data_IF_008248997181
#
_entry.id   IF_008248997181
#
_cell.length_a   1.000
_cell.length_b   1.000
_cell.length_c   1.000
_cell.angle_alpha   90.00
_cell.angle_beta   90.00
_cell.angle_gamma   90.00
#
_symmetry.space_group_name_H-M   'P 1'
#
loop_
_entity.id
_entity.type
_entity.pdbx_description
1 polymer ?
#
# COMPACT_ATOMS: atom_id res chain seq x y z
N UNK A 1 -13.18 16.96 13.41
CA UNK A 1 -13.14 15.23 13.28
C UNK A 1 -13.37 14.96 12.05
N UNK A 2 -12.85 15.10 11.01
CA UNK A 2 -12.97 14.12 10.15
C UNK A 2 -14.10 13.32 9.73
N UNK A 3 -15.04 13.79 8.76
CA UNK A 3 -16.27 12.91 8.03
C UNK A 3 -15.53 11.78 7.62
N UNK A 4 -16.46 10.50 7.50
CA UNK A 4 -15.98 9.03 6.56
C UNK A 4 -15.64 9.39 4.97
N UNK A 5 -16.58 11.26 4.60
CA UNK A 5 -16.00 10.79 3.09
C UNK A 5 -14.39 11.63 2.70
N UNK A 6 -14.33 12.51 3.61
CA UNK A 6 -13.05 13.04 4.17
C UNK A 6 -11.79 11.76 4.18
N UNK A 7 -12.30 11.18 4.84
CA UNK A 7 -11.23 9.75 5.59
C UNK A 7 -11.02 8.81 4.60
N UNK A 8 -12.38 8.44 3.25
CA UNK A 8 -12.30 8.04 1.71
C UNK A 8 -11.61 8.69 1.08
N UNK A 9 -11.32 9.89 0.92
CA UNK A 9 -11.04 10.83 0.02
C UNK A 9 -9.54 10.99 0.53
N UNK A 10 -9.08 10.96 1.80
CA UNK A 10 -7.96 10.58 1.95
C UNK A 10 -6.84 9.66 1.10
N UNK A 11 -8.10 8.72 1.49
CA UNK A 11 -7.05 7.30 1.20
C UNK A 11 -7.23 6.87 -0.53
N UNK A 12 -7.84 7.87 -1.04
CA UNK A 12 -7.74 7.37 -2.57
C UNK A 12 -6.15 7.58 -3.51
N UNK A 13 -5.38 7.67 -3.17
CA UNK A 13 -4.09 8.47 -3.70
C UNK A 13 -3.17 6.85 -3.19
N UNK A 14 -3.17 5.95 -2.15
CA UNK A 14 -2.85 4.87 -2.07
C UNK A 14 -3.58 4.00 -2.76
N UNK A 15 -4.76 3.90 -2.58
CA UNK A 15 -5.66 2.99 -3.36
C UNK A 15 -5.61 2.32 -4.75
N UNK A 16 -5.27 4.19 -5.57
CA UNK A 16 -4.93 4.31 -6.62
C UNK A 16 -3.21 3.80 -6.97
N UNK A 17 -2.54 4.39 -6.24
CA UNK A 17 -1.38 3.47 -6.26
C UNK A 17 -1.26 2.41 -6.37
N UNK A 18 -1.56 1.61 -5.45
CA UNK A 18 -1.76 -0.16 -5.43
C UNK A 18 -2.14 -0.45 -6.88
N UNK A 19 -3.32 -0.22 -7.35
CA UNK A 19 -4.19 -0.78 -8.18
C UNK A 19 -3.15 -0.38 -9.52
N UNK A 20 -2.75 0.49 -9.95
CA UNK A 20 -1.87 1.30 -10.71
C UNK A 20 -0.35 0.58 -10.64
N UNK A 21 0.14 0.36 -9.19
CA UNK A 21 1.41 -0.23 -9.31
C UNK A 21 1.28 -1.40 -9.71
N UNK A 22 -0.20 -2.47 -9.57
CA UNK A 22 -0.17 -3.93 -9.77
C UNK A 22 -0.19 -4.20 -11.25
N UNK A 23 -1.14 -3.29 -12.32
CA UNK A 23 -1.03 -2.66 -13.80
C UNK A 23 0.77 -2.06 -13.94
N UNK A 24 1.83 -1.87 -13.74
CA UNK A 24 2.80 -1.93 -13.63
C UNK A 24 3.52 -2.77 -14.20
N UNK A 25 3.16 -3.64 -12.71
CA UNK A 25 4.39 -4.50 -12.51
C UNK A 25 4.22 -5.60 -13.66
N UNK A 26 2.89 -5.45 -14.43
CA UNK A 26 2.94 -6.38 -15.62
C UNK A 26 3.39 -6.17 -16.98
N UNK A 27 3.23 -4.60 -17.04
CA UNK A 27 3.62 -3.98 -18.21
C UNK A 27 4.97 -4.33 -18.51
N UNK A 28 5.24 -4.53 -19.72
CA UNK A 28 6.57 -4.90 -20.28
C UNK A 28 7.58 -3.13 -19.84
N UNK A 29 7.68 -2.76 -19.11
CA UNK A 29 8.10 -1.26 -18.76
C UNK A 29 9.09 -1.27 -17.38
N UNK A 30 10.35 -0.86 -17.64
CA UNK A 30 11.89 -0.68 -16.32
C UNK A 30 11.80 -2.21 -15.93
N UNK A 31 11.62 -3.48 -17.40
CA UNK A 31 12.00 -4.46 -16.40
C UNK A 31 13.16 -5.49 -16.02
N UNK A 32 14.34 -4.70 -15.96
CA UNK A 32 15.21 -4.49 -15.32
C UNK A 32 15.28 -4.20 -13.89
N UNK A 33 14.12 -3.73 -13.23
CA UNK A 33 13.91 -3.97 -11.83
C UNK A 33 13.00 -5.02 -11.86
N UNK A 34 12.30 -6.04 -12.32
CA UNK A 34 11.61 -7.33 -11.89
C UNK A 34 12.66 -8.05 -10.86
N UNK A 35 14.30 -7.84 -10.79
CA UNK A 35 14.53 -8.31 -9.91
C UNK A 35 14.08 -8.57 -8.60
N UNK A 36 14.27 -10.14 -7.91
CA UNK A 36 13.85 -9.57 -6.58
C UNK A 36 14.93 -9.17 -6.00
N UNK A 37 13.79 -8.69 -4.32
CA UNK A 37 14.39 -8.13 -3.49
C UNK A 37 15.59 -9.42 -2.64
N UNK A 38 15.18 -10.19 -2.36
CA UNK A 38 16.16 -11.25 -1.79
C UNK A 38 17.11 -11.81 -2.65
N UNK A 39 17.73 -11.44 -3.64
CA UNK A 39 18.21 -12.04 -4.42
C UNK A 39 18.69 -13.90 -4.72
N UNK A 40 17.37 -14.06 -4.69
CA UNK A 40 17.09 -15.57 -4.83
C UNK A 40 17.40 -16.34 -3.25
N UNK A 41 17.84 -15.59 -2.41
CA UNK A 41 18.67 -15.90 -1.35
C UNK A 41 17.88 -16.81 -0.37
N UNK A 42 18.58 -17.87 0.38
CA UNK A 42 18.10 -18.71 1.34
C UNK A 42 18.45 -18.17 2.40
N UNK A 43 17.57 -18.15 3.30
CA UNK A 43 17.60 -18.16 5.00
C UNK A 43 18.32 -19.40 5.85
N UNK A 44 18.49 -19.13 7.29
CA UNK A 44 19.36 -20.56 7.59
C UNK A 44 18.39 -21.61 7.72
N UNK A 45 16.85 -21.79 7.81
CA UNK A 45 15.87 -22.63 7.34
C UNK A 45 15.90 -23.44 6.23
N UNK A 46 16.51 -22.92 5.19
CA UNK A 46 16.88 -23.75 3.83
C UNK A 46 15.59 -22.74 2.98
N UNK A 47 14.57 -21.70 3.24
CA UNK A 47 14.17 -21.57 2.78
C UNK A 47 14.07 -19.86 1.99
N UNK A 48 13.70 -19.64 1.01
CA UNK A 48 13.38 -17.84 0.68
C UNK A 48 13.68 -17.02 1.80
N UNK A 49 14.02 -15.85 1.59
CA UNK A 49 14.14 -14.68 2.50
C UNK A 49 12.45 -14.17 2.23
N UNK A 50 12.50 -13.77 0.90
CA UNK A 50 11.26 -13.13 0.84
C UNK A 50 10.17 -14.24 0.02
N UNK A 51 10.76 -14.81 -1.20
CA UNK A 51 10.45 -14.90 -2.11
C UNK A 51 9.93 -13.96 -3.73
N UNK A 52 9.83 -14.51 -4.98
CA UNK A 52 9.85 -14.03 -5.69
C UNK A 52 8.69 -12.89 -6.56
N UNK A 53 7.39 -13.12 -5.42
CA UNK A 53 6.58 -11.65 -5.44
C UNK A 53 7.08 -10.06 -4.84
N UNK A 54 8.48 -10.32 -4.59
CA UNK A 54 8.79 -9.26 -3.70
C UNK A 54 10.19 -8.53 -4.58
N UNK A 55 9.40 -7.87 -5.68
CA UNK A 55 10.45 -7.21 -7.25
C UNK A 55 10.70 -5.90 -6.22
N UNK A 56 11.96 -4.93 -7.20
CA UNK A 56 12.23 -3.77 -6.58
C UNK A 56 11.27 -3.00 -7.58
N UNK A 57 11.06 -3.77 -8.92
CA UNK A 57 9.98 -2.98 -9.79
C UNK A 57 8.77 -2.62 -8.87
N UNK A 58 7.85 -3.52 -8.11
CA UNK A 58 7.00 -3.42 -7.10
C UNK A 58 6.91 -2.54 -6.21
N UNK A 59 8.02 -2.57 -5.49
CA UNK A 59 8.63 -1.35 -4.40
C UNK A 59 8.90 -0.09 -4.61
N UNK A 60 9.89 0.07 -5.71
CA UNK A 60 9.48 1.63 -6.36
C UNK A 60 8.55 2.05 -7.03
N UNK A 61 7.83 1.01 -7.84
CA UNK A 61 6.43 1.38 -8.25
C UNK A 61 5.53 1.78 -7.38
N UNK A 62 5.29 1.29 -6.44
CA UNK A 62 4.36 2.02 -5.16
C UNK A 62 4.88 3.18 -4.81
N UNK A 63 5.87 3.48 -4.29
CA UNK A 63 6.85 4.91 -3.82
C UNK A 63 6.47 5.76 -5.07
N UNK A 64 6.79 5.61 -6.31
CA UNK A 64 6.82 6.78 -7.66
C UNK A 64 5.05 6.70 -7.82
N UNK A 65 4.42 5.70 -8.07
CA UNK A 65 3.10 5.70 -8.25
C UNK A 65 2.11 6.65 -7.17
N UNK A 66 2.75 5.80 -5.85
CA UNK A 66 1.66 6.76 -4.59
C UNK A 66 2.03 7.94 -4.84
N UNK A 67 3.10 8.50 -4.91
CA UNK A 67 3.84 9.86 -4.73
C UNK A 67 2.89 10.51 -5.93
N UNK A 68 2.81 10.25 -7.05
CA UNK A 68 2.28 11.27 -8.50
C UNK A 68 0.58 10.86 -7.88
N UNK A 69 -0.01 10.41 -7.92
CA UNK A 69 -1.31 10.35 -7.03
C UNK A 69 -2.07 11.20 -5.98
N UNK A 70 -0.83 11.11 -5.15
CA UNK A 70 -0.93 12.47 -3.63
C UNK A 70 -0.40 13.58 -4.27
N UNK A 71 0.36 13.78 -5.40
CA UNK A 71 0.72 14.74 -5.61
C UNK A 71 -0.62 15.69 -7.02
N UNK A 72 -1.45 14.55 -8.07
CA UNK A 72 -2.39 14.85 -8.47
C UNK A 72 -3.48 15.28 -7.21
N UNK A 73 -3.32 14.68 -6.27
CA UNK A 73 -4.60 15.04 -4.93
C UNK A 73 -4.15 16.57 -4.39
N UNK A 74 -3.09 16.78 -4.33
CA UNK A 74 -3.02 18.06 -3.93
C UNK A 74 -3.02 19.27 -5.20
N UNK A 75 -3.04 18.65 -6.10
CA UNK A 75 -3.22 19.64 -7.00
C UNK A 75 -4.91 19.76 -7.06
N UNK A 76 -5.89 18.95 -7.30
CA UNK A 76 -7.24 18.75 -7.04
C UNK A 76 -7.72 19.99 -5.62
N UNK A 77 -7.39 19.89 -4.52
CA UNK A 77 -7.17 20.45 -3.38
C UNK A 77 -6.76 21.66 -3.88
N UNK A 78 -5.79 22.12 -4.44
CA UNK A 78 -6.01 23.74 -4.71
C UNK A 78 -6.30 24.39 -5.73
N UNK A 79 -7.37 23.78 -6.80
CA UNK A 79 -7.93 23.92 -7.64
C UNK A 79 -9.29 23.90 -7.83
N UNK A 80 -9.88 23.31 -6.51
CA UNK A 80 -11.14 23.02 -6.76
C UNK A 80 -12.06 22.94 -5.19
N UNK A 81 -12.57 23.91 -5.29
CA UNK A 81 -13.52 23.65 -3.52
C UNK A 81 -13.82 22.88 -2.72
N UNK A 82 -14.39 22.16 -4.19
CA UNK A 82 -14.89 20.90 -2.85
C UNK A 82 -13.72 19.94 -3.33
N UNK A 83 -13.04 19.66 -3.79
CA UNK A 83 -11.72 18.73 -3.14
C UNK A 83 -10.65 19.29 -2.13
N UNK A 84 -11.02 20.66 -1.83
CA UNK A 84 -10.23 21.21 -0.50
C UNK A 84 -11.41 20.98 0.73
N UNK A 85 -12.67 21.07 0.03
CA UNK A 85 -13.50 20.51 1.57
C UNK A 85 -13.12 19.11 1.92
N UNK A 86 -13.16 18.31 0.77
CA UNK A 86 -13.03 16.73 1.35
C UNK A 86 -11.58 16.83 1.92
N UNK A 87 -10.60 17.39 1.43
CA UNK A 87 -9.15 17.46 2.07
C UNK A 87 -8.92 17.41 3.78
N UNK A 88 -8.35 16.55 4.60
CA UNK A 88 -7.46 16.66 5.86
C UNK A 88 -6.62 17.40 5.65
N UNK A 89 -5.56 16.73 4.52
CA UNK A 89 -4.35 17.40 4.61
C UNK A 89 -4.43 19.20 4.81
N UNK A 90 -3.75 19.55 5.62
CA UNK A 90 -3.91 21.07 5.81
C UNK A 90 -2.61 21.77 4.68
N UNK A 91 -3.37 22.74 3.99
CA UNK A 91 -2.28 22.52 2.99
C UNK A 91 -1.10 24.18 3.56
N UNK A 92 -2.18 24.81 4.89
CA UNK A 92 -0.98 25.89 5.39
C UNK A 92 0.28 25.40 6.62
N UNK A 93 -0.03 23.94 6.32
CA UNK A 93 1.31 23.15 7.74
C UNK A 93 2.33 22.60 6.77
N UNK A 94 2.34 22.63 5.57
CA UNK A 94 3.78 22.34 4.83
C UNK A 94 3.64 22.78 3.03
N UNK A 95 3.67 24.54 2.99
CA UNK A 95 3.53 24.98 2.13
C UNK A 95 4.70 24.82 1.30
N UNK A 96 5.33 23.85 0.31
CA UNK A 96 6.25 23.50 -0.80
C UNK A 96 6.21 22.59 -1.85
N UNK A 97 6.70 23.13 -3.00
CA UNK A 97 5.58 22.75 -3.95
C UNK A 97 6.09 20.91 -4.31
N UNK A 98 6.71 20.18 -3.67
CA UNK A 98 6.96 18.85 -3.49
C UNK A 98 6.39 18.10 -2.04
N UNK A 99 5.87 18.67 -1.68
CA UNK A 99 5.24 18.13 -0.30
C UNK A 99 4.35 17.23 -0.35
N UNK A 100 3.24 17.17 -1.13
CA UNK A 100 2.41 16.15 -2.01
C UNK A 100 3.26 14.87 -2.29
N UNK A 101 4.54 14.95 -3.13
CA UNK A 101 5.45 13.96 -3.64
C UNK A 101 5.78 13.29 -2.77
N UNK A 102 6.77 13.67 -1.48
CA UNK A 102 6.89 12.99 -0.60
C UNK A 102 5.81 12.64 0.36
N UNK A 103 4.93 13.16 0.49
CA UNK A 103 4.12 12.69 1.27
C UNK A 103 3.31 11.52 0.53
N UNK A 104 3.17 10.92 -0.72
CA UNK A 104 2.64 10.07 -0.96
C UNK A 104 4.33 8.91 -1.37
N UNK A 105 5.57 9.29 -1.63
CA UNK A 105 6.18 8.84 -1.34
C UNK A 105 6.62 7.98 -0.09
N UNK A 106 6.32 8.66 0.88
CA UNK A 106 6.44 7.74 2.41
C UNK A 106 5.46 6.87 3.15
N UNK A 107 4.14 7.50 2.40
CA UNK A 107 2.52 6.07 2.27
C UNK A 107 3.51 5.03 1.12
N UNK A 108 3.42 4.97 0.03
CA UNK A 108 4.13 4.26 -0.88
C UNK A 108 5.51 3.61 -0.21
N UNK A 109 6.52 4.18 0.49
CA UNK A 109 7.67 3.11 1.27
C UNK A 109 6.57 2.78 2.31
N UNK A 110 6.18 3.20 3.04
CA UNK A 110 5.28 2.39 4.45
C UNK A 110 4.65 1.19 3.71
N UNK A 111 3.72 1.50 2.85
CA UNK A 111 2.74 0.30 2.19
C UNK A 111 4.02 -0.94 2.07
N UNK A 112 4.95 -0.89 1.33
CA UNK A 112 5.54 -2.02 1.15
C UNK A 112 6.49 -2.45 1.83
N UNK A 113 7.13 -1.66 2.86
CA UNK A 113 8.11 -1.92 4.03
C UNK A 113 7.21 -2.76 4.67
N UNK A 114 5.93 -2.24 4.97
CA UNK A 114 5.37 -3.14 6.21
C UNK A 114 4.89 -4.63 5.55
N UNK A 115 5.10 -4.77 4.05
CA UNK A 115 4.42 -5.92 3.70
C UNK A 115 5.98 -6.89 3.79
N UNK A 116 6.88 -6.68 4.00
CA UNK A 116 8.32 -7.42 3.85
C UNK A 116 8.23 -8.53 5.45
N UNK A 117 7.81 -7.75 6.50
CA UNK A 117 7.83 -8.65 7.41
C UNK A 117 7.00 -9.99 7.45
N UNK A 118 5.95 -9.66 6.99
CA UNK A 118 4.73 -10.69 6.55
C UNK A 118 4.95 -11.92 5.66
N UNK A 119 5.66 -11.12 4.61
CA UNK A 119 6.83 -12.40 3.84
C UNK A 119 7.55 -13.04 4.26
N UNK A 120 8.80 -12.34 4.75
CA UNK A 120 8.96 -13.18 5.70
C UNK A 120 8.69 -14.08 6.28
N UNK A 121 7.82 -14.24 7.29
CA UNK A 121 7.41 -14.91 8.35
C UNK A 121 6.55 -15.89 7.19
N UNK A 122 5.50 -15.62 6.34
CA UNK A 122 5.25 -16.60 5.43
C UNK A 122 6.20 -17.73 4.87
N UNK A 123 7.13 -17.17 4.87
CA UNK A 123 8.46 -18.57 4.31
C UNK A 123 8.75 -19.52 4.99
N UNK A 124 8.52 -18.83 6.92
CA UNK A 124 9.20 -19.70 7.72
C UNK A 124 8.05 -20.73 7.80
N UNK A 125 6.85 -20.81 7.86
CA UNK A 125 5.81 -21.41 8.03
C UNK A 125 4.97 -22.16 6.57
N UNK A 126 5.91 -22.05 5.92
CA UNK A 126 5.51 -23.07 4.70
C UNK A 126 4.22 -22.63 3.57
N UNK A 127 4.55 -21.33 3.77
CA UNK A 127 3.13 -20.51 2.72
C UNK A 127 4.44 -20.03 1.47
N UNK A 128 3.71 -20.26 0.50
CA UNK A 128 4.89 -20.26 -0.78
C UNK A 128 4.24 -18.79 -0.99
N UNK A 129 5.01 -18.08 -2.09
CA UNK A 129 4.40 -16.44 -3.18
C UNK A 129 3.28 -16.76 -3.70
N UNK A 130 2.15 -16.24 -3.31
CA UNK A 130 0.58 -16.53 -4.12
C UNK A 130 0.19 -17.80 -3.68
N UNK A 131 0.78 -18.34 -2.16
CA UNK A 131 -0.24 -19.49 -1.86
C UNK A 131 -1.18 -18.82 -0.46
N UNK A 132 -2.19 -19.75 0.05
CA UNK A 132 -2.74 -19.65 0.60
C UNK A 132 -2.63 -20.85 1.52
N UNK A 133 -3.37 -21.17 3.03
CA UNK A 133 -3.59 -21.90 3.39
C UNK A 133 -5.03 -21.82 4.02
N UNK A 134 -5.37 -23.36 4.04
CA UNK A 134 -6.99 -23.65 4.72
C UNK A 134 -6.32 -23.51 6.32
N UNK A 135 -7.64 -23.14 7.13
CA UNK A 135 -7.36 -22.97 8.15
C UNK A 135 -7.26 -22.18 8.99
N UNK A 136 -7.00 -21.63 10.62
CA UNK A 136 -7.13 -20.61 11.70
C UNK A 136 -5.87 -19.82 11.05
N UNK A 137 -5.07 -19.68 10.54
CA UNK A 137 -3.62 -19.70 10.37
C UNK A 137 -3.69 -18.93 8.75
N UNK A 138 -4.28 -19.59 8.07
CA UNK A 138 -4.93 -18.99 6.57
C UNK A 138 -5.56 -18.07 6.73
N UNK A 139 -6.49 -17.96 7.70
CA UNK A 139 -7.34 -16.97 7.71
C UNK A 139 -6.81 -15.32 8.80
N UNK A 140 -5.88 -15.64 9.26
CA UNK A 140 -4.66 -15.11 9.54
C UNK A 140 -3.67 -13.91 9.30
N UNK A 141 -3.27 -14.57 7.94
CA UNK A 141 -2.40 -14.30 7.17
C UNK A 141 -3.31 -13.54 5.78
N UNK A 142 -4.42 -14.18 5.64
CA UNK A 142 -4.98 -13.57 4.89
C UNK A 142 -5.54 -11.71 5.66
N UNK A 143 -5.88 -11.75 6.50
CA UNK A 143 -5.85 -10.27 7.38
C UNK A 143 -4.84 -9.64 7.81
N UNK A 144 -3.88 -10.44 7.47
CA UNK A 144 -2.33 -9.84 7.82
C UNK A 144 -1.89 -9.00 6.64
N UNK A 145 -2.14 -9.84 5.34
CA UNK A 145 -1.49 -9.49 4.06
C UNK A 145 -2.72 -8.24 3.65
N UNK A 146 -3.46 -7.68 4.36
CA UNK A 146 -4.55 -6.02 3.87
C UNK A 146 -3.76 -5.48 5.20
N UNK A 147 -3.73 -6.09 6.39
CA UNK A 147 -3.44 -4.91 7.31
C UNK A 147 -2.27 -4.31 7.39
N UNK A 148 -1.01 -5.39 7.02
CA UNK A 148 -0.10 -4.71 7.53
C UNK A 148 0.52 -3.40 6.74
N UNK A 149 0.05 -3.53 5.22
CA UNK A 149 0.45 -2.30 4.68
C UNK A 149 -0.54 -1.13 4.98
N UNK A 150 -1.43 -0.89 5.39
CA UNK A 150 -2.50 -0.31 6.26
C UNK A 150 -1.92 0.55 7.25
N UNK A 151 -1.20 -0.39 8.32
CA UNK A 151 -0.52 0.04 9.50
C UNK A 151 0.69 0.62 8.90
N UNK A 152 1.76 0.18 7.73
CA UNK A 152 2.81 0.84 7.62
C UNK A 152 2.39 2.55 7.00
N UNK A 153 1.66 2.64 6.35
CA UNK A 153 0.72 3.72 5.98
C UNK A 153 0.53 4.39 7.12
N UNK A 154 -0.23 4.26 8.16
CA UNK A 154 -0.88 4.93 9.16
C UNK A 154 0.18 5.44 9.95
N UNK A 155 1.72 4.45 10.33
CA UNK A 155 2.59 4.82 10.97
C UNK A 155 3.17 6.21 10.58
N UNK A 156 3.37 5.97 8.77
CA UNK A 156 4.25 7.26 7.78
C UNK A 156 3.38 8.29 7.48
N UNK A 157 2.07 8.19 7.81
CA UNK A 157 0.55 9.25 7.88
C UNK A 157 1.58 10.79 9.12
N UNK A 158 2.18 9.86 9.81
CA UNK A 158 2.21 10.69 11.36
C UNK A 158 3.11 11.89 11.06
N UNK A 159 4.05 11.99 9.86
CA UNK A 159 4.52 12.85 9.24
C UNK A 159 4.06 14.13 8.64
N UNK A 160 3.00 13.84 8.22
CA UNK A 160 1.69 14.80 7.64
C UNK A 160 0.43 15.00 7.63
N UNK A 161 -0.26 14.09 8.47
CA UNK A 161 -1.70 13.74 9.47
C UNK A 161 -1.59 13.05 10.91
N UNK A 162 -1.80 13.88 11.63
CA UNK A 162 -2.08 13.34 13.01
C UNK A 162 -3.49 12.98 13.47
N UNK A 163 -3.75 12.02 13.03
CA UNK A 163 -5.07 11.66 13.36
C UNK A 163 -5.45 11.36 14.64
N UNK A 164 -6.83 11.82 14.78
CA UNK A 164 -7.28 11.28 16.08
C UNK A 164 -7.58 9.81 16.18
N UNK A 165 -7.77 9.77 17.80
CA UNK A 165 -7.75 7.51 17.62
C UNK A 165 -8.90 7.54 17.13
N UNK A 166 -10.17 8.03 17.14
CA UNK A 166 -11.32 7.73 16.09
C UNK A 166 -11.16 7.61 14.40
N UNK A 167 -10.62 8.64 14.20
CA UNK A 167 -9.68 8.49 12.47
C UNK A 167 -8.72 7.76 12.65
N UNK A 168 -7.97 7.31 13.21
CA UNK A 168 -7.11 5.97 13.06
C UNK A 168 -7.83 4.89 12.90
N UNK A 169 -8.90 4.73 14.29
CA UNK A 169 -9.68 3.35 14.39
C UNK A 169 -10.18 3.22 12.43
N UNK A 170 -10.95 4.35 12.15
CA UNK A 170 -11.92 4.43 11.13
C UNK A 170 -10.77 4.06 9.39
N UNK A 171 -9.94 4.83 9.71
CA UNK A 171 -9.02 4.67 8.85
C UNK A 171 -8.52 3.40 8.31
N UNK A 172 -7.69 2.68 9.71
CA UNK A 172 -7.42 1.19 9.70
C UNK A 172 -8.43 0.35 9.10
N UNK A 173 -10.01 0.46 9.58
CA UNK A 173 -10.97 -0.27 9.14
C UNK A 173 -11.23 -0.15 7.72
N UNK A 174 -11.12 1.26 7.02
CA UNK A 174 -11.61 1.25 5.68
C UNK A 174 -10.13 1.01 4.68
N UNK A 175 -9.32 1.23 5.53
CA UNK A 175 -8.31 0.90 4.56
C UNK A 175 -8.40 -0.66 4.44
N UNK A 176 -8.32 -1.15 5.49
CA UNK A 176 -8.24 -2.88 5.75
C UNK A 176 -9.49 -3.59 4.44
N UNK A 177 -10.63 -3.11 4.76
CA UNK A 177 -12.05 -3.78 4.16
C UNK A 177 -11.59 -2.97 2.32
N UNK A 178 -11.04 -2.27 2.60
CA UNK A 178 -11.10 -1.60 0.58
C UNK A 178 -10.03 -2.17 0.31
N UNK A 179 -8.50 -2.79 0.71
CA UNK A 179 -7.81 -2.92 0.37
C UNK A 179 -8.09 -4.50 0.10
N UNK A 180 -8.85 -5.33 0.69
CA UNK A 180 -9.03 -6.35 0.45
C UNK A 180 -10.12 -6.54 -0.61
N UNK A 181 -11.30 -5.66 -0.73
CA UNK A 181 -12.47 -5.86 -2.01
C UNK A 181 -11.46 -4.84 -3.29
N UNK A 182 -10.77 -4.29 -2.84
CA UNK A 182 -9.45 -4.31 -4.37
C UNK A 182 -8.91 -5.54 -4.44
N UNK A 183 -8.14 -6.34 -3.74
CA UNK A 183 -7.58 -7.66 -3.81
C UNK A 183 -8.43 -8.65 -5.13
N UNK A 184 -9.79 -8.75 -4.27
CA UNK A 184 -10.94 -9.33 -5.19
C UNK A 184 -11.09 -9.03 -6.11
N UNK A 185 -11.32 -7.53 -6.63
CA UNK A 185 -11.80 -7.28 -8.01
C UNK A 185 -10.28 -7.59 -9.10
N UNK A 186 -8.94 -7.42 -8.33
CA UNK A 186 -7.66 -7.61 -9.09
C UNK A 186 -7.53 -8.76 -9.28
N UNK A 187 -8.15 -9.52 -8.81
CA UNK A 187 -8.04 -10.94 -8.86
C UNK A 187 -9.37 -11.63 -9.79
N UNK A 188 -10.35 -10.89 -9.96
CA UNK A 188 -11.47 -10.98 -10.99
C UNK A 188 -11.32 -11.10 -12.36
N UNK A 189 -10.09 -9.86 -12.70
CA UNK A 189 -9.75 -9.08 -13.66
C UNK A 189 -8.05 -10.01 -14.05
N UNK A 190 -8.27 -10.98 -13.39
CA UNK A 190 -6.58 -11.61 -13.82
C UNK A 190 -5.11 -10.80 -13.54
N UNK A 191 -5.34 -9.74 -12.63
CA UNK A 191 -4.10 -8.75 -12.25
C UNK A 191 -3.64 -9.65 -11.03
N UNK A 192 -4.30 -10.08 -9.88
CA UNK A 192 -4.02 -11.23 -9.34
C UNK A 192 -4.26 -12.24 -9.64
N UNK A 193 -3.36 -13.36 -9.07
CA UNK A 193 -3.71 -14.79 -9.02
C UNK A 193 -4.34 -15.86 -8.02
N UNK A 194 -4.78 -14.71 -6.91
CA UNK A 194 -5.86 -14.97 -5.27
C UNK A 194 -6.07 -14.06 -4.81
N UNK A 195 -7.23 -14.39 -4.11
CA UNK A 195 -7.58 -13.78 -2.93
C UNK A 195 -7.01 -13.69 -2.01
N UNK A 196 -6.96 -12.74 -1.54
CA UNK A 196 -5.25 -12.20 -0.86
C UNK A 196 -3.91 -11.56 -0.87
#
# INVERSE_FOLDING_TARGET
MANIGQLSYFLLPVILGGVCNMIFVKMPLADKLKATMDCGRFWIDGKRVLGDNKTWKGFLGMIFITAFWMAVFGRLNSHFDWAKALSVLDSSRFDFPLAYWIYGGLWGFGYVLFELPNSFIKRRINIGPGENRPGPVGLFFLFMDQADSVIGCMILMLFFYTPTLQEAAIIFVLGTVIHYVINILLYLVGLKNQIG
#
